data_IF_636129325621
#
_entry.id   IF_636129325621
#
_cell.length_a   1.000
_cell.length_b   1.000
_cell.length_c   1.000
_cell.angle_alpha   90.00
_cell.angle_beta   90.00
_cell.angle_gamma   90.00
#
_symmetry.space_group_name_H-M   'P 1'
#
loop_
_entity.id
_entity.type
_entity.pdbx_description
1 polymer ?
#
# COMPACT_ATOMS: atom_id res chain seq x y z
N UNK A 1 -5.45 -12.90 -0.08
CA UNK A 1 -5.04 -12.67 1.51
C UNK A 1 -3.83 -11.58 1.42
N UNK A 2 -2.66 -11.72 0.73
CA UNK A 2 -1.48 -10.67 0.65
C UNK A 2 -2.06 -9.24 0.71
N UNK A 3 -3.59 -8.71 -0.24
CA UNK A 3 -3.64 -7.67 -0.74
C UNK A 3 -4.39 -6.68 0.03
N UNK A 4 -4.93 -7.88 0.85
CA UNK A 4 -6.04 -7.43 2.15
C UNK A 4 -5.36 -7.19 2.77
N UNK A 5 -4.06 -7.92 3.64
CA UNK A 5 -3.10 -7.57 4.71
C UNK A 5 -2.92 -6.18 4.27
N UNK A 6 -2.11 -6.29 3.27
CA UNK A 6 -1.75 -4.64 2.64
C UNK A 6 -2.64 -3.55 2.97
N UNK A 7 -3.37 -3.68 2.44
CA UNK A 7 -4.45 -2.66 3.02
C UNK A 7 -5.02 -2.40 4.31
N UNK A 8 -5.18 -3.45 5.26
CA UNK A 8 -5.17 -3.36 6.70
C UNK A 8 -4.30 -2.44 7.18
N UNK A 9 -2.98 -3.12 6.95
CA UNK A 9 -1.81 -2.16 7.59
C UNK A 9 -1.65 -1.16 7.36
N UNK A 10 -1.79 -0.46 6.04
CA UNK A 10 -2.07 0.81 5.32
C UNK A 10 -3.35 1.72 6.21
N UNK A 11 -4.55 0.78 6.37
CA UNK A 11 -6.07 1.35 6.88
C UNK A 11 -5.56 1.97 8.32
N UNK A 12 -5.09 0.82 9.35
CA UNK A 12 -4.41 0.66 10.70
C UNK A 12 -3.54 1.96 10.75
N UNK A 13 -2.49 1.81 9.95
CA UNK A 13 -0.96 2.59 10.35
C UNK A 13 -0.48 3.47 9.63
N UNK A 14 -1.27 4.10 8.57
CA UNK A 14 -1.39 5.12 7.94
C UNK A 14 -0.32 5.04 6.42
N UNK A 15 0.52 6.15 6.05
CA UNK A 15 1.16 6.20 5.22
C UNK A 15 2.72 5.58 5.49
N UNK A 16 3.12 4.53 4.61
CA UNK A 16 4.39 3.54 5.15
C UNK A 16 5.54 3.90 3.85
N UNK A 17 6.47 3.31 3.83
CA UNK A 17 7.33 2.75 3.12
C UNK A 17 7.38 0.95 2.74
N UNK A 18 7.70 0.55 1.97
CA UNK A 18 8.06 -0.83 1.29
C UNK A 18 8.63 -1.79 2.77
N UNK A 19 9.65 -0.71 3.46
CA UNK A 19 10.13 -1.94 4.52
C UNK A 19 8.94 -1.75 5.65
N UNK A 20 8.69 -1.11 6.01
CA UNK A 20 7.71 -0.85 7.48
C UNK A 20 6.18 -1.98 6.92
N UNK A 21 5.80 -1.67 5.66
CA UNK A 21 4.72 -2.72 4.79
C UNK A 21 5.21 -3.68 5.09
N UNK A 22 6.08 -4.53 4.82
CA UNK A 22 6.69 -5.62 4.81
C UNK A 22 6.64 -6.62 6.29
N UNK A 23 7.52 -5.64 7.25
CA UNK A 23 7.30 -6.05 8.88
C UNK A 23 6.44 -6.14 9.20
N UNK A 24 5.29 -5.11 9.38
CA UNK A 24 3.93 -5.26 9.35
C UNK A 24 3.09 -6.38 8.96
N UNK A 25 3.00 -6.86 7.42
CA UNK A 25 2.48 -7.65 6.99
C UNK A 25 3.22 -8.97 7.97
N UNK A 26 4.38 -9.08 7.55
CA UNK A 26 5.28 -10.17 7.83
C UNK A 26 4.32 -10.18 9.70
N UNK A 27 4.31 -9.34 10.61
CA UNK A 27 4.24 -9.74 12.17
C UNK A 27 2.37 -10.00 11.60
N UNK A 28 1.62 -9.63 10.91
CA UNK A 28 0.68 -9.83 10.98
C UNK A 28 0.33 -11.25 10.32
N UNK A 29 1.11 -11.95 9.40
CA UNK A 29 0.78 -13.30 8.83
C UNK A 29 1.74 -14.48 8.84
N UNK A 30 2.91 -14.19 9.72
CA UNK A 30 4.27 -14.60 10.17
C UNK A 30 5.35 -14.61 8.94
N UNK A 31 5.31 -14.48 7.52
CA UNK A 31 6.00 -14.43 6.50
C UNK A 31 5.55 -13.10 5.70
N UNK A 32 6.41 -12.66 4.75
CA UNK A 32 6.54 -11.55 3.82
C UNK A 32 7.53 -11.52 3.15
N UNK A 33 7.47 -11.38 1.72
CA UNK A 33 8.54 -11.13 0.89
C UNK A 33 8.54 -10.10 0.39
N UNK A 34 9.94 -8.66 0.88
CA UNK A 34 9.46 -7.67 0.33
C UNK A 34 9.55 -7.61 -1.43
N UNK A 35 9.98 -8.26 -1.76
CA UNK A 35 9.52 -8.30 -3.39
C UNK A 35 8.22 -8.38 -4.00
N UNK A 36 7.44 -9.05 -3.55
CA UNK A 36 6.46 -9.54 -3.44
C UNK A 36 5.31 -8.80 -2.85
N UNK A 37 5.63 -7.68 -1.75
CA UNK A 37 4.94 -6.80 -1.34
C UNK A 37 5.28 -5.15 -1.90
N UNK A 38 6.51 -5.11 -2.75
CA UNK A 38 7.08 -4.04 -3.38
C UNK A 38 5.79 -3.97 -4.84
N UNK A 39 5.21 -5.44 -5.41
CA UNK A 39 4.69 -5.64 -6.32
C UNK A 39 3.41 -5.66 -6.39
N UNK A 40 3.17 -5.79 -5.33
CA UNK A 40 1.36 -6.22 -4.84
C UNK A 40 1.30 -3.94 -4.85
N UNK A 41 2.00 -3.79 -3.73
CA UNK A 41 1.40 -2.56 -4.12
C UNK A 41 1.68 -1.19 -5.37
N UNK A 42 2.54 -2.06 -5.82
CA UNK A 42 2.36 -1.22 -7.60
C UNK A 42 1.14 -1.65 -8.56
N UNK A 43 0.94 -2.76 -8.03
CA UNK A 43 -0.68 -3.55 -8.72
C UNK A 43 -1.31 -2.85 -8.50
N UNK A 44 -2.06 -2.55 -6.73
CA UNK A 44 -2.83 -1.55 -6.06
C UNK A 44 -2.96 -0.39 -6.59
N UNK A 45 -1.60 -0.32 -7.08
CA UNK A 45 -1.06 1.46 -6.99
C UNK A 45 -1.61 1.46 -8.55
N UNK A 46 -1.62 1.17 -9.33
CA UNK A 46 -2.16 0.69 -10.85
C UNK A 46 -3.68 0.56 -11.06
N UNK A 47 -4.52 0.24 -9.61
CA UNK A 47 -5.91 0.15 -9.59
C UNK A 47 -6.43 1.20 -9.19
N UNK A 48 -5.89 2.18 -8.36
CA UNK A 48 -6.65 3.23 -8.11
C UNK A 48 -6.37 3.07 -6.02
N UNK A 49 -5.95 1.80 -5.57
CA UNK A 49 -6.71 1.90 -4.38
C UNK A 49 -5.88 2.44 -3.20
N UNK A 50 -4.42 2.25 -3.74
CA UNK A 50 -3.33 3.17 -3.02
C UNK A 50 -2.51 4.26 -3.78
N UNK A 51 -1.45 4.83 -2.93
CA UNK A 51 -1.23 5.74 -4.11
C UNK A 51 0.32 6.47 -3.49
N UNK A 52 1.55 6.49 -4.05
CA UNK A 52 2.54 6.75 -3.69
C UNK A 52 2.27 8.50 -3.34
N UNK A 53 3.14 8.59 -2.06
CA UNK A 53 2.89 10.24 -1.41
C UNK A 53 4.86 10.43 -1.13
N UNK A 54 5.12 11.54 -0.96
CA UNK A 54 6.73 12.23 -0.38
C UNK A 54 6.65 11.70 0.76
N UNK A 55 7.88 11.37 1.06
CA UNK A 55 8.49 10.71 2.33
C UNK A 55 9.98 10.10 2.13
N UNK A 56 10.47 9.31 3.01
CA UNK A 56 11.39 8.10 3.04
C UNK A 56 11.25 7.11 2.60
N UNK A 57 11.99 7.02 1.73
CA UNK A 57 11.91 5.92 0.07
C UNK A 57 10.38 6.24 -0.51
N UNK A 58 10.18 4.46 -0.87
CA UNK A 58 8.49 4.74 -1.42
C UNK A 58 7.67 4.63 -0.55
N UNK A 59 6.69 5.30 -0.41
CA UNK A 59 5.89 5.79 0.89
C UNK A 59 4.36 5.63 0.06
N UNK A 60 3.54 4.98 0.30
CA UNK A 60 2.18 4.53 -0.01
C UNK A 60 1.13 4.72 1.30
N UNK A 61 0.03 5.28 0.73
CA UNK A 61 -1.13 5.48 1.44
C UNK A 61 -2.41 4.47 0.66
N UNK A 62 -3.07 4.50 1.93
CA UNK A 62 -4.55 4.31 1.07
C UNK A 62 -5.28 5.25 0.23
N UNK A 63 -6.12 5.04 -0.59
CA UNK A 63 -6.96 6.10 -1.44
C UNK A 63 -8.20 5.61 -0.61
N UNK A 64 -9.04 6.91 -0.49
CA UNK A 64 -10.92 6.91 0.19
C UNK A 64 -11.09 6.73 -1.41
N UNK A 65 -12.56 6.26 -1.25
CA UNK A 65 -13.61 6.16 -2.49
C UNK A 65 -13.97 7.57 -2.99
N UNK A 66 -13.87 8.27 -2.51
CA UNK A 66 -14.32 10.08 -2.41
C UNK A 66 -13.21 10.52 -3.52
N UNK A 67 -12.01 10.18 -3.43
CA UNK A 67 -10.30 10.63 -4.00
C UNK A 67 -10.45 9.94 -5.52
N UNK A 68 -11.28 8.97 -5.77
CA UNK A 68 -11.25 8.10 -7.16
C UNK A 68 -11.99 8.87 -7.97
N UNK A 69 -12.65 10.03 -7.93
CA UNK A 69 -13.66 10.44 -8.91
C UNK A 69 -13.03 11.49 -9.70
N UNK A 70 -11.24 11.87 -9.06
CA UNK A 70 -9.92 13.19 -9.07
C UNK A 70 -9.55 12.48 -10.48
N UNK A 71 -9.44 11.54 -10.64
CA UNK A 71 -8.54 10.89 -11.51
C UNK A 71 -8.55 10.39 -13.25
N UNK A 72 -9.87 11.52 -13.22
CA UNK A 72 -9.98 11.43 -15.11
C UNK A 72 -10.27 12.78 -16.14
N UNK A 73 -9.04 13.79 -15.32
CA UNK A 73 -9.22 14.97 -16.25
C UNK A 73 -7.48 14.98 -16.31
N UNK A 74 -6.91 13.88 -16.52
CA UNK A 74 -5.56 14.51 -17.76
C UNK A 74 -5.21 13.97 -18.74
#
# INVERSE_FOLDING_TARGET
DLDRSIIRVLANSGPMNISQVTEEVKRLRGSASRRIIAERLRRLAKKGIVERVKGKGKVYRLRYPEEFKNSGNA
#
